data_IF_605858769512
#
_entry.id   IF_605858769512
#
_cell.length_a   1.000
_cell.length_b   1.000
_cell.length_c   1.000
_cell.angle_alpha   90.00
_cell.angle_beta   90.00
_cell.angle_gamma   90.00
#
_symmetry.space_group_name_H-M   'P 1'
#
loop_
_entity.id
_entity.type
_entity.pdbx_description
1 polymer ?
#
# COMPACT_ATOMS: atom_id res chain seq x y z
N UNK A 1 -21.65 -8.36 3.26
CA UNK A 1 -21.46 -6.74 3.77
C UNK A 1 -22.83 -7.00 4.80
N UNK A 2 -22.69 -6.52 5.91
CA UNK A 2 -23.11 -5.95 7.34
C UNK A 2 -24.90 -5.16 6.64
N UNK A 3 -24.47 -3.95 5.87
CA UNK A 3 -25.21 -3.43 5.99
C UNK A 3 -26.05 -3.56 3.88
N UNK A 4 -25.47 -3.95 3.88
CA UNK A 4 -25.90 -4.42 2.18
C UNK A 4 -27.77 -3.77 1.50
N UNK A 5 -28.39 -4.73 2.72
CA UNK A 5 -29.33 -4.75 2.30
C UNK A 5 -30.26 -2.94 1.96
N UNK A 6 -29.97 -2.33 3.00
CA UNK A 6 -29.86 -1.53 3.22
C UNK A 6 -30.30 -0.03 2.27
N UNK A 7 -29.30 -0.18 1.15
CA UNK A 7 -29.07 0.96 -0.11
C UNK A 7 -28.73 0.18 -1.34
N UNK A 8 -28.91 0.68 -1.86
CA UNK A 8 -28.97 0.41 -3.35
C UNK A 8 -27.59 -0.63 -3.90
N UNK A 9 -27.93 -1.58 -4.13
CA UNK A 9 -26.81 -2.58 -4.27
C UNK A 9 -25.78 -2.13 -6.14
N UNK A 10 -26.41 -1.63 -6.55
CA UNK A 10 -25.68 -1.21 -8.05
C UNK A 10 -24.97 -0.04 -7.37
N UNK A 11 -25.17 0.83 -6.87
CA UNK A 11 -24.16 2.21 -6.19
C UNK A 11 -23.27 1.63 -4.94
N UNK A 12 -23.62 0.46 -4.10
CA UNK A 12 -22.82 0.04 -3.54
C UNK A 12 -21.70 -1.26 -3.83
N UNK A 13 -22.15 -1.43 -5.44
CA UNK A 13 -21.11 -2.13 -5.85
C UNK A 13 -19.88 -1.56 -6.31
N UNK A 14 -20.21 0.31 -6.83
CA UNK A 14 -19.57 0.78 -7.49
C UNK A 14 -18.72 1.88 -6.37
N UNK A 15 -19.28 1.86 -4.63
CA UNK A 15 -18.74 2.25 -4.12
C UNK A 15 -17.28 1.20 -3.69
N UNK A 16 -17.74 -0.02 -3.49
CA UNK A 16 -17.00 -0.70 -2.94
C UNK A 16 -15.80 -1.05 -3.84
N UNK A 17 -15.90 -1.01 -5.42
CA UNK A 17 -15.12 -1.13 -6.15
C UNK A 17 -13.78 -0.52 -6.31
N UNK A 18 -14.45 1.13 -5.78
CA UNK A 18 -13.35 2.32 -6.17
C UNK A 18 -12.68 2.09 -4.25
N UNK A 19 -13.25 1.48 -3.40
CA UNK A 19 -12.73 1.23 -2.05
C UNK A 19 -11.57 0.47 -2.13
N UNK A 20 -12.34 -0.93 -2.97
CA UNK A 20 -10.75 -1.59 -3.25
C UNK A 20 -9.95 -1.56 -3.80
N UNK A 21 -9.90 -0.62 -5.02
CA UNK A 21 -8.43 -0.14 -5.80
C UNK A 21 -7.90 0.33 -4.82
N UNK A 22 -8.19 2.05 -3.66
CA UNK A 22 -7.74 2.41 -2.94
C UNK A 22 -7.14 1.60 -2.08
N UNK A 23 -7.87 0.31 -1.66
CA UNK A 23 -7.39 -0.33 -0.49
C UNK A 23 -5.96 -1.61 -0.84
N UNK A 24 -6.16 -1.74 -2.55
CA UNK A 24 -5.13 -2.95 -3.10
C UNK A 24 -3.80 -2.17 -3.00
N UNK A 25 -3.94 -0.81 -3.06
CA UNK A 25 -2.69 0.00 -3.49
C UNK A 25 -2.21 0.63 -2.35
N UNK A 26 -2.73 0.78 -1.09
CA UNK A 26 -2.40 1.10 -0.17
C UNK A 26 -1.73 0.16 0.90
N UNK A 27 -2.18 -1.41 1.06
CA UNK A 27 -1.64 -2.70 0.82
C UNK A 27 -0.43 -3.20 0.72
N UNK A 28 -0.44 -2.79 -0.75
CA UNK A 28 1.07 -2.98 -1.03
C UNK A 28 2.19 -2.08 -0.97
N UNK A 29 1.80 -0.98 -0.85
CA UNK A 29 2.68 0.04 -0.24
C UNK A 29 2.88 -0.04 1.33
N UNK A 30 2.05 -0.79 1.79
CA UNK A 30 2.32 -1.02 3.39
C UNK A 30 3.51 -2.41 3.95
N UNK A 31 3.07 -3.23 2.62
CA UNK A 31 3.51 -4.87 2.37
C UNK A 31 5.10 -3.76 1.98
N UNK A 32 5.50 -3.38 0.93
CA UNK A 32 6.78 -2.17 0.81
C UNK A 32 7.50 -1.90 2.11
N UNK A 33 7.13 -1.51 2.56
CA UNK A 33 7.43 -0.80 3.85
C UNK A 33 7.92 -1.65 4.82
N UNK A 34 6.74 -2.69 5.27
CA UNK A 34 7.08 -3.89 5.80
C UNK A 34 8.10 -4.62 5.65
N UNK A 35 8.67 -4.92 4.61
CA UNK A 35 9.63 -5.68 3.85
C UNK A 35 11.12 -4.80 4.06
N UNK A 36 10.76 -3.68 3.66
CA UNK A 36 12.00 -2.68 3.63
C UNK A 36 12.67 -2.77 5.10
N UNK A 37 11.71 -2.54 5.82
CA UNK A 37 12.14 -2.55 7.80
C UNK A 37 12.22 -3.70 7.89
N UNK A 38 12.37 -4.89 7.71
CA UNK A 38 12.31 -6.04 8.01
C UNK A 38 14.10 -6.48 7.43
N UNK A 39 14.67 -6.42 6.25
CA UNK A 39 15.67 -6.20 5.77
C UNK A 39 16.82 -5.47 6.37
N UNK A 40 16.53 -4.23 6.74
CA UNK A 40 17.34 -2.75 7.16
C UNK A 40 17.24 -3.90 8.57
N UNK A 41 16.67 -4.12 9.40
CA UNK A 41 16.82 -4.88 10.90
C UNK A 41 17.59 -6.06 10.70
N UNK A 42 17.57 -6.86 9.79
CA UNK A 42 18.48 -7.87 8.94
C UNK A 42 19.41 -7.52 8.97
N UNK A 43 20.05 -6.64 8.04
CA UNK A 43 21.25 -6.20 7.70
C UNK A 43 21.89 -5.64 9.01
N UNK A 44 21.22 -4.99 9.79
CA UNK A 44 22.03 -4.99 11.16
C UNK A 44 22.24 -5.69 11.99
N UNK A 45 21.43 -6.59 12.05
CA UNK A 45 22.00 -8.09 12.96
C UNK A 45 23.38 -8.86 12.41
N UNK A 46 23.56 -8.46 11.04
CA UNK A 46 24.41 -8.84 10.58
C UNK A 46 26.18 -8.22 10.59
N UNK A 47 25.88 -7.42 10.55
CA UNK A 47 27.03 -6.19 10.56
C UNK A 47 27.23 -6.36 12.33
N UNK A 48 26.43 -6.62 13.27
CA UNK A 48 26.92 -6.54 14.46
C UNK A 48 27.48 -8.20 15.03
N UNK A 49 27.43 -9.32 14.01
CA UNK A 49 27.36 -10.73 14.05
C UNK A 49 28.88 -11.12 13.54
N UNK A 50 29.23 -10.97 12.61
CA UNK A 50 30.52 -11.40 11.98
C UNK A 50 30.73 -10.49 10.81
N UNK A 51 32.84 -10.05 10.84
CA UNK A 51 33.45 -9.65 9.77
C UNK A 51 33.79 -10.81 8.63
N UNK A 52 33.66 -11.73 8.36
CA UNK A 52 33.88 -12.54 7.42
C UNK A 52 33.71 -12.06 5.42
N UNK A 53 34.79 -12.52 4.75
CA UNK A 53 34.20 -12.65 3.60
C UNK A 53 32.66 -12.59 3.09
N UNK A 54 32.42 -13.60 3.85
CA UNK A 54 30.77 -14.17 3.22
C UNK A 54 29.64 -13.03 3.90
N UNK A 55 29.98 -12.74 4.81
CA UNK A 55 28.81 -11.89 5.63
C UNK A 55 28.44 -10.16 4.74
N UNK A 56 29.97 -9.61 4.22
CA UNK A 56 30.12 -8.41 3.03
C UNK A 56 29.34 -8.75 2.10
N UNK A 57 29.29 -10.26 1.35
CA UNK A 57 28.81 -10.34 0.08
C UNK A 57 27.29 -9.99 0.56
N UNK A 58 26.72 -10.76 1.32
CA UNK A 58 25.53 -10.97 1.54
C UNK A 58 25.32 -9.24 2.48
N UNK A 59 26.03 -8.23 3.21
CA UNK A 59 25.57 -7.58 3.22
C UNK A 59 25.43 -6.51 1.96
N UNK A 60 26.37 -6.48 0.90
CA UNK A 60 25.94 -6.09 -0.21
C UNK A 60 25.07 -5.94 -1.20
N UNK A 61 24.12 -7.62 -1.27
CA UNK A 61 23.27 -8.21 -2.13
C UNK A 61 21.67 -7.41 -1.22
N UNK A 62 21.90 -7.29 0.13
CA UNK A 62 20.95 -7.04 1.05
C UNK A 62 20.65 -5.58 0.55
N UNK A 63 21.83 -5.03 0.69
CA UNK A 63 21.41 -3.53 0.25
C UNK A 63 20.93 -2.63 -1.46
N UNK A 64 21.82 -3.68 -1.91
CA UNK A 64 20.85 -3.55 -3.11
C UNK A 64 19.61 -3.68 -3.53
N UNK A 65 18.77 -5.14 -2.83
CA UNK A 65 17.68 -5.31 -2.57
C UNK A 65 17.11 -4.37 -2.04
N UNK A 66 17.73 -3.95 -0.77
CA UNK A 66 16.52 -2.50 0.14
C UNK A 66 16.49 -1.20 -1.39
N UNK A 67 17.90 -0.92 -1.88
CA UNK A 67 17.78 0.04 -2.36
C UNK A 67 16.75 -0.20 -3.80
N UNK A 68 16.45 -1.51 -3.89
CA UNK A 68 15.44 -1.64 -4.98
C UNK A 68 14.06 -1.37 -4.53
N UNK A 69 13.84 -2.43 -3.27
CA UNK A 69 12.30 -2.16 -2.64
C UNK A 69 12.25 -0.77 -2.36
N UNK A 70 12.30 0.00 -2.15
CA UNK A 70 12.81 1.55 -1.59
C UNK A 70 12.01 2.29 -2.69
N UNK A 71 12.79 1.99 -3.83
CA UNK A 71 12.57 2.55 -4.86
C UNK A 71 11.03 2.24 -6.02
N UNK A 72 10.70 1.48 -5.68
CA UNK A 72 9.07 0.81 -5.69
C UNK A 72 8.45 1.36 -4.83
N UNK A 73 8.46 1.22 -3.54
CA UNK A 73 7.96 1.98 -2.71
C UNK A 73 7.44 3.33 -2.61
N UNK A 74 8.47 4.32 -3.22
CA UNK A 74 8.39 5.58 -3.68
C UNK A 74 7.32 5.48 -4.81
N UNK A 75 7.68 4.71 -5.97
CA UNK A 75 6.82 4.64 -6.77
C UNK A 75 5.39 4.43 -6.58
N UNK A 76 4.69 3.58 -5.69
CA UNK A 76 3.74 2.89 -5.02
C UNK A 76 3.23 3.88 -4.36
N UNK A 77 3.83 4.90 -3.63
CA UNK A 77 3.37 6.02 -2.51
C UNK A 77 2.81 6.88 -3.59
N UNK A 78 3.69 7.42 -4.73
CA UNK A 78 2.93 8.19 -5.65
C UNK A 78 1.62 7.92 -6.08
N UNK A 79 1.05 6.46 -6.57
CA UNK A 79 -0.12 5.93 -7.32
C UNK A 79 -0.95 6.07 -6.17
N UNK A 80 -0.76 5.52 -5.20
CA UNK A 80 -1.75 6.02 -3.63
C UNK A 80 -1.86 7.44 -3.60
N UNK A 81 -1.18 8.08 -3.88
CA UNK A 81 -1.77 9.66 -3.95
C UNK A 81 -2.33 10.22 -5.01
N UNK A 82 -2.24 9.40 -6.21
CA UNK A 82 -3.05 9.52 -7.33
C UNK A 82 -4.10 9.25 -7.25
N UNK A 83 -4.61 7.85 -6.96
CA UNK A 83 -5.43 7.44 -6.49
C UNK A 83 -6.42 7.89 -5.18
N UNK A 84 -5.23 8.22 -4.02
CA UNK A 84 -6.57 9.19 -3.77
C UNK A 84 -7.20 10.49 -4.22
N UNK A 85 -6.46 11.38 -5.04
CA UNK A 85 -7.26 12.24 -5.87
C UNK A 85 -7.90 11.90 -6.52
N UNK A 86 -7.91 11.07 -7.48
CA UNK A 86 -9.64 10.46 -7.88
C UNK A 86 -10.77 9.74 -6.90
N UNK A 87 -10.19 9.04 -6.04
CA UNK A 87 -11.25 8.24 -5.44
C UNK A 87 -11.64 9.64 -4.26
N UNK A 88 -11.28 10.65 -3.78
CA UNK A 88 -11.84 11.95 -3.38
C UNK A 88 -12.58 12.78 -4.47
N UNK A 89 -12.36 12.71 -6.02
CA UNK A 89 -13.04 13.87 -6.67
C UNK A 89 -14.73 13.71 -6.08
N UNK A 90 -15.22 15.22 -6.75
CA UNK A 90 -16.57 15.40 -6.37
C UNK A 90 -17.56 14.47 -7.18
N UNK A 91 -17.39 13.81 -8.10
CA UNK A 91 -18.09 12.44 -8.68
C UNK A 91 -18.23 11.61 -7.62
N UNK A 92 -17.17 11.19 -6.70
CA UNK A 92 -17.13 9.94 -6.17
C UNK A 92 -17.88 10.24 -4.61
N UNK A 93 -17.45 12.02 -4.21
CA UNK A 93 -18.37 12.73 -3.17
C UNK A 93 -19.76 12.35 -2.97
N UNK A 94 -20.28 12.91 -4.41
CA UNK A 94 -21.35 12.89 -4.89
C UNK A 94 -22.43 11.42 -4.89
N UNK A 95 -21.74 10.64 -5.24
CA UNK A 95 -21.89 8.85 -5.13
C UNK A 95 -22.17 8.55 -3.58
N UNK A 96 -21.36 8.72 -2.77
CA UNK A 96 -20.94 8.58 -1.62
C UNK A 96 -22.42 9.20 -0.43
N UNK A 97 -22.73 10.37 -1.04
CA UNK A 97 -23.89 11.42 -0.78
C UNK A 97 -24.78 10.66 -0.91
N UNK A 98 -25.29 10.22 -2.26
CA UNK A 98 -26.67 9.78 -2.83
C UNK A 98 -26.94 8.49 -2.45
N UNK A 99 -25.82 7.54 -1.68
CA UNK A 99 -26.07 6.32 -1.63
C UNK A 99 -26.08 6.34 -0.01
N UNK A 100 -25.05 7.13 0.88
CA UNK A 100 -25.87 6.96 2.37
C UNK A 100 -26.21 8.13 2.73
N UNK A 101 -26.97 9.13 2.04
CA UNK A 101 -27.80 10.15 2.33
C UNK A 101 -28.79 9.61 2.19
N UNK A 102 -29.71 9.04 3.42
CA UNK A 102 -31.26 8.97 3.09
C UNK A 102 -31.95 9.99 2.71
N UNK A 103 -32.81 9.79 1.94
CA UNK A 103 -34.37 10.60 1.89
C UNK A 103 -35.22 9.50 2.31
#
# INVERSE_FOLDING_TARGET
>A
YFYSSLFNKIKIKIILSHLKTLQDLLGTFNDLSVQDEFLQHYLDNILKQTETSDSRFLCASLGGLISILYDLQVKQRQICIDELHIFSNTKNQKLFKQTFVTG
#
